data_IF_365947468922
#
_entry.id   IF_365947468922
#
_cell.length_a   1.000
_cell.length_b   1.000
_cell.length_c   1.000
_cell.angle_alpha   90.00
_cell.angle_beta   90.00
_cell.angle_gamma   90.00
#
_symmetry.space_group_name_H-M   'P 1'
#
loop_
_entity.id
_entity.type
_entity.pdbx_description
1 polymer ?
#
# COMPACT_ATOMS: atom_id res chain seq x y z
N UNK A 1 23.56 -12.41 28.71
CA UNK A 1 23.01 -10.82 29.16
C UNK A 1 23.29 -10.26 27.47
N UNK A 2 24.68 -9.74 27.59
CA UNK A 2 25.03 -9.29 26.18
C UNK A 2 24.68 -9.80 24.85
N UNK A 3 25.04 -11.57 25.24
CA UNK A 3 25.18 -12.04 23.45
C UNK A 3 23.45 -11.92 22.97
N UNK A 4 22.05 -12.03 24.32
CA UNK A 4 20.93 -11.60 23.84
C UNK A 4 20.79 -10.63 23.31
N UNK A 5 21.02 -9.37 23.45
CA UNK A 5 20.81 -7.89 23.17
C UNK A 5 21.59 -7.50 21.95
N UNK A 6 22.58 -8.82 21.76
CA UNK A 6 23.30 -8.45 20.47
C UNK A 6 22.34 -9.05 19.20
N UNK A 7 21.98 -10.29 19.85
CA UNK A 7 21.33 -11.23 18.87
C UNK A 7 20.04 -10.45 18.14
N UNK A 8 19.44 -9.90 19.11
CA UNK A 8 18.07 -8.74 19.25
C UNK A 8 18.63 -7.82 18.32
N UNK A 9 19.46 -7.52 18.05
CA UNK A 9 19.99 -5.88 17.55
C UNK A 9 20.15 -6.39 16.01
N UNK A 10 20.94 -7.88 15.84
CA UNK A 10 21.46 -8.30 14.03
C UNK A 10 19.88 -8.60 13.87
N UNK A 11 19.13 -8.92 14.68
CA UNK A 11 17.69 -9.45 14.03
C UNK A 11 16.82 -8.44 13.44
N UNK A 12 17.26 -7.26 14.19
CA UNK A 12 16.52 -5.89 14.23
C UNK A 12 16.99 -5.24 12.44
N UNK A 13 18.36 -5.35 12.88
CA UNK A 13 19.16 -4.86 11.57
C UNK A 13 18.50 -5.34 10.36
N UNK A 14 18.81 -6.84 10.41
CA UNK A 14 18.54 -7.84 9.21
C UNK A 14 17.46 -7.26 8.90
N UNK A 15 15.94 -6.93 9.42
CA UNK A 15 14.66 -6.66 9.41
C UNK A 15 14.72 -5.23 8.25
N UNK A 16 15.28 -4.15 9.07
CA UNK A 16 15.45 -3.20 8.32
C UNK A 16 16.46 -3.32 7.10
N UNK A 17 17.19 -3.92 6.62
CA UNK A 17 17.73 -4.08 5.28
C UNK A 17 16.39 -4.69 4.24
N UNK A 18 15.66 -5.84 5.21
CA UNK A 18 15.16 -6.64 4.29
C UNK A 18 13.86 -5.61 3.67
N UNK A 19 13.28 -4.66 4.94
CA UNK A 19 12.39 -3.96 4.32
C UNK A 19 13.12 -2.94 3.24
N UNK A 20 14.46 -2.63 2.96
CA UNK A 20 14.73 -1.84 2.37
C UNK A 20 14.74 -2.07 0.81
N UNK A 21 14.94 -3.31 1.16
CA UNK A 21 15.35 -4.36 -0.11
C UNK A 21 13.81 -3.93 -1.18
N UNK A 22 13.33 -4.68 0.03
CA UNK A 22 11.58 -5.06 -0.65
C UNK A 22 10.87 -3.53 -0.97
N UNK A 23 11.45 -2.91 -0.06
CA UNK A 23 10.75 -1.26 -0.76
C UNK A 23 11.66 -0.64 -1.73
N UNK A 24 12.58 -0.72 -2.29
CA UNK A 24 13.07 -0.20 -3.34
C UNK A 24 12.82 -0.48 -4.98
N UNK A 25 12.22 -1.65 -4.86
CA UNK A 25 11.22 -1.85 -6.47
C UNK A 25 9.61 -0.92 -6.67
N UNK A 26 9.11 -0.36 -5.16
CA UNK A 26 8.13 -0.03 -5.11
C UNK A 26 8.17 1.67 -5.63
N UNK A 27 9.56 1.99 -4.30
CA UNK A 27 10.07 3.82 -4.87
C UNK A 27 10.44 3.88 -6.07
N UNK A 28 11.02 2.61 -6.96
CA UNK A 28 11.51 3.09 -8.97
C UNK A 28 9.69 3.02 -9.11
N UNK A 29 8.81 1.86 -9.16
CA UNK A 29 7.65 2.30 -9.66
C UNK A 29 6.58 3.41 -8.99
N UNK A 30 7.08 3.67 -8.37
CA UNK A 30 6.50 5.09 -7.66
C UNK A 30 7.26 7.00 -8.43
N UNK A 31 8.55 6.47 -8.64
CA UNK A 31 9.51 7.50 -8.94
C UNK A 31 9.22 8.04 -10.75
N UNK A 32 8.91 6.78 -11.20
CA UNK A 32 8.62 6.78 -13.07
C UNK A 32 7.65 7.50 -12.98
N UNK A 33 5.95 7.71 -12.23
CA UNK A 33 5.03 8.61 -12.31
C UNK A 33 4.69 8.39 -14.19
N UNK A 34 3.36 8.14 -13.96
CA UNK A 34 2.56 7.36 -15.37
C UNK A 34 2.27 9.06 -16.14
N UNK A 35 3.20 9.38 -16.80
CA UNK A 35 2.90 10.49 -17.92
C UNK A 35 1.45 10.20 -18.48
N UNK A 36 0.40 10.94 -17.67
CA UNK A 36 -1.09 11.00 -18.26
C UNK A 36 -1.57 10.30 -19.04
N UNK A 37 -2.98 10.33 -18.60
CA UNK A 37 -4.20 8.98 -19.34
C UNK A 37 -3.31 7.73 -19.46
N UNK A 38 -3.22 7.01 -18.32
CA UNK A 38 -3.62 5.49 -18.47
C UNK A 38 -4.88 5.26 -18.06
N UNK A 39 -5.41 3.76 -18.82
CA UNK A 39 -6.68 2.95 -18.06
C UNK A 39 -6.90 3.03 -16.88
N UNK A 40 -8.14 2.34 -16.80
CA UNK A 40 -8.40 2.53 -15.63
C UNK A 40 -8.19 1.66 -14.91
N UNK A 41 -7.55 0.41 -15.05
CA UNK A 41 -6.76 -0.54 -14.76
C UNK A 41 -4.86 0.25 -13.96
N UNK A 42 -4.42 0.70 -14.85
CA UNK A 42 -3.37 1.32 -14.47
C UNK A 42 -3.53 3.00 -13.46
N UNK A 43 -4.37 3.38 -13.49
CA UNK A 43 -4.65 4.10 -12.73
C UNK A 43 -4.69 3.84 -10.79
N UNK A 44 -5.78 2.41 -10.91
CA UNK A 44 -5.99 1.91 -9.70
C UNK A 44 -4.61 1.08 -9.11
N UNK A 45 -3.75 0.58 -10.04
CA UNK A 45 -2.62 0.06 -9.51
C UNK A 45 -1.62 1.38 -9.25
N UNK A 46 -1.38 2.31 -9.67
CA UNK A 46 -0.84 3.79 -8.89
C UNK A 46 -1.31 3.53 -7.87
N UNK A 47 -3.46 4.49 -7.46
CA UNK A 47 -3.87 4.11 -6.21
C UNK A 47 -3.20 3.09 -5.49
N UNK A 48 -2.74 2.06 -5.69
CA UNK A 48 -2.54 1.05 -4.96
C UNK A 48 -0.94 1.00 -4.51
N UNK A 49 -0.21 1.87 -5.01
CA UNK A 49 1.10 1.77 -4.73
C UNK A 49 1.31 3.13 -3.90
N UNK A 50 0.26 4.18 -4.05
CA UNK A 50 0.18 4.90 -3.24
C UNK A 50 -0.10 4.87 -1.71
N UNK A 51 -1.12 4.30 -1.53
CA UNK A 51 -2.18 3.92 -0.42
C UNK A 51 -0.80 2.99 0.21
N UNK A 52 -0.26 1.84 -0.44
CA UNK A 52 0.77 1.03 0.19
C UNK A 52 1.57 1.95 0.66
N UNK A 53 2.81 2.66 -0.26
CA UNK A 53 3.36 3.91 0.21
C UNK A 53 2.89 4.55 1.54
N UNK A 54 1.78 4.76 1.39
CA UNK A 54 1.64 5.87 2.71
C UNK A 54 1.27 5.24 3.76
N UNK A 55 1.10 3.96 3.61
CA UNK A 55 1.18 2.58 4.81
C UNK A 55 2.13 2.58 5.43
N UNK A 56 3.16 1.85 4.58
CA UNK A 56 4.14 1.70 4.82
C UNK A 56 5.14 3.07 5.37
N UNK A 57 4.97 4.18 5.32
CA UNK A 57 5.59 5.56 5.86
C UNK A 57 5.40 5.63 7.39
N UNK A 58 3.55 5.54 7.61
CA UNK A 58 3.08 5.70 8.47
C UNK A 58 4.11 4.38 9.90
N UNK A 59 3.60 3.33 9.47
CA UNK A 59 4.33 1.80 9.89
C UNK A 59 5.47 2.27 10.12
N UNK A 60 6.60 2.87 9.75
CA UNK A 60 8.61 2.99 10.21
C UNK A 60 7.86 3.88 10.78
N UNK A 61 7.69 5.20 10.82
CA UNK A 61 7.62 5.67 11.68
C UNK A 61 7.09 5.88 12.81
N UNK A 62 5.66 4.89 13.12
CA UNK A 62 5.84 4.37 14.06
C UNK A 62 6.48 2.94 14.52
N UNK A 63 7.14 2.87 14.22
CA UNK A 63 8.31 1.27 14.70
C UNK A 63 9.55 2.83 15.26
N UNK A 64 10.12 3.56 14.48
CA UNK A 64 11.08 4.91 14.86
C UNK A 64 10.65 5.41 16.26
N UNK A 65 9.37 5.44 16.72
CA UNK A 65 9.08 6.18 17.59
C UNK A 65 8.92 5.82 19.27
N UNK A 66 8.64 3.86 19.05
CA UNK A 66 9.11 2.96 19.71
C UNK A 66 10.58 2.68 19.80
N UNK A 67 11.66 2.93 19.09
CA UNK A 67 13.18 2.89 19.46
C UNK A 67 14.10 4.02 20.31
N UNK A 68 12.18 5.13 20.26
CA UNK A 68 13.10 6.56 21.06
C UNK A 68 12.13 6.61 21.96
N UNK A 69 11.99 4.97 22.47
CA UNK A 69 10.93 5.18 23.93
C UNK A 69 10.16 6.35 23.71
N UNK A 70 9.30 6.23 22.85
CA UNK A 70 7.95 7.27 22.47
C UNK A 70 7.23 6.09 22.81
N UNK A 71 5.85 6.16 23.68
CA UNK A 71 4.38 5.77 23.34
C UNK A 71 3.89 5.85 21.61
N UNK A 72 3.96 5.26 20.92
CA UNK A 72 3.55 5.44 19.69
C UNK A 72 2.17 4.87 19.40
N UNK A 73 1.71 4.43 20.83
CA UNK A 73 0.09 4.14 20.85
C UNK A 73 -0.92 4.99 20.84
N UNK A 74 -0.26 6.41 21.29
CA UNK A 74 -0.65 7.85 21.91
C UNK A 74 -0.48 9.09 20.91
N UNK A 75 0.16 8.36 20.00
CA UNK A 75 0.70 9.30 19.19
C UNK A 75 -0.36 9.62 17.77
N UNK A 76 -0.26 10.78 17.46
CA UNK A 76 -1.26 10.95 15.95
C UNK A 76 -0.94 9.95 14.95
N UNK A 77 0.24 9.64 14.63
CA UNK A 77 0.56 8.32 13.48
C UNK A 77 -0.36 7.51 13.41
N UNK A 78 -1.14 6.92 14.99
CA UNK A 78 -2.56 6.00 15.23
C UNK A 78 -3.32 6.50 14.21
N UNK A 79 -3.72 7.25 14.10
CA UNK A 79 -5.09 7.86 13.53
C UNK A 79 -5.10 8.15 12.02
N UNK A 80 -3.28 8.27 11.66
CA UNK A 80 -2.63 8.95 10.06
C UNK A 80 -2.69 6.71 9.59
N UNK A 81 -2.45 6.20 9.86
CA UNK A 81 -2.54 4.77 9.73
C UNK A 81 -3.87 4.09 9.68
N UNK A 82 -4.94 4.37 10.46
CA UNK A 82 -6.11 4.20 10.26
C UNK A 82 -7.11 4.96 9.13
N UNK A 83 -6.80 6.21 9.09
CA UNK A 83 -6.89 7.12 8.07
C UNK A 83 -6.49 6.32 5.97
N UNK A 84 -5.34 5.52 6.48
CA UNK A 84 -4.70 5.01 5.04
C UNK A 84 -5.30 3.92 5.06
N UNK A 85 -5.97 2.84 5.99
CA UNK A 85 -6.46 1.97 6.22
C UNK A 85 -8.15 2.01 5.10
N UNK A 86 -8.62 3.36 5.43
CA UNK A 86 -9.87 4.23 5.03
C UNK A 86 -9.82 4.17 3.46
N UNK A 87 -8.37 4.06 3.46
CA UNK A 87 -8.37 4.36 1.95
C UNK A 87 -8.14 3.49 1.28
N UNK A 88 -7.62 2.41 1.53
CA UNK A 88 -7.33 0.87 1.06
C UNK A 88 -8.58 0.68 1.04
N UNK A 89 -9.90 0.42 1.79
CA UNK A 89 -11.00 0.08 1.90
C UNK A 89 -11.76 0.80 0.81
N UNK A 90 -12.36 2.40 0.64
CA UNK A 90 -12.20 2.41 -0.64
C UNK A 90 -11.55 2.85 -1.78
N UNK A 91 -10.47 2.22 -1.96
CA UNK A 91 -9.81 1.45 -3.13
C UNK A 91 -10.22 -0.19 -3.44
N UNK A 92 -10.64 -0.81 -2.59
CA UNK A 92 -11.20 -2.32 -3.15
C UNK A 92 -12.15 -1.99 -3.41
N UNK A 93 -13.13 -1.36 -2.83
CA UNK A 93 -14.72 -0.84 -3.53
C UNK A 93 -14.84 -0.73 -4.46
N UNK A 94 -13.41 0.75 -4.94
CA UNK A 94 -13.77 0.81 -6.40
C UNK A 94 -13.34 -0.07 -7.80
N UNK A 95 -12.24 -0.48 -6.94
CA UNK A 95 -12.08 -2.56 -7.73
C UNK A 95 -12.97 -2.97 -8.39
N UNK A 96 -13.43 -2.88 -7.06
CA UNK A 96 -14.56 -4.13 -7.08
C UNK A 96 -15.85 -3.45 -8.94
N UNK A 97 -16.30 -2.06 -7.70
CA UNK A 97 -17.66 -2.17 -9.00
C UNK A 97 -16.63 -1.63 -10.49
N UNK A 98 -15.47 -1.59 -10.54
CA UNK A 98 -14.98 -1.25 -12.30
C UNK A 98 -15.09 -2.43 -12.97
N UNK A 99 -14.58 -3.43 -11.89
CA UNK A 99 -14.42 -5.08 -12.85
C UNK A 99 -16.10 -5.28 -13.03
N UNK A 100 -17.09 -4.74 -12.07
CA UNK A 100 -18.85 -5.65 -12.54
C UNK A 100 -19.28 -4.80 -13.27
N UNK A 101 -18.71 -3.13 -13.56
CA UNK A 101 -18.93 -2.70 -15.08
C UNK A 101 -18.30 -3.26 -16.29
N UNK A 102 -16.92 -3.29 -16.45
CA UNK A 102 -16.49 -4.16 -17.35
C UNK A 102 -16.68 -5.43 -17.68
N UNK A 103 -17.65 -6.08 -16.82
CA UNK A 103 -18.02 -7.67 -16.99
C UNK A 103 -19.60 -7.62 -17.64
N UNK A 104 -19.98 -6.25 -16.73
CA UNK A 104 -21.64 -6.22 -17.39
C UNK A 104 -21.50 -5.76 -18.97
N UNK A 105 -21.20 -5.13 -19.74
CA UNK A 105 -21.03 -4.33 -20.93
C UNK A 105 -20.29 -5.67 -21.61
N UNK A 106 -19.94 -6.76 -22.04
CA UNK A 106 -19.93 -7.60 -22.78
C UNK A 106 -20.72 -8.85 -22.57
N UNK A 107 -21.42 -8.90 -21.08
CA UNK A 107 -22.87 -10.05 -21.61
C UNK A 107 -24.07 -9.09 -22.10
N UNK A 108 -24.20 -7.79 -22.50
CA UNK A 108 -25.22 -7.13 -23.31
C UNK A 108 -25.10 -7.17 -24.91
N UNK A 109 -24.11 -7.46 -25.33
CA UNK A 109 -23.85 -7.12 -27.06
C UNK A 109 -23.89 -8.81 -27.68
N UNK A 110 -24.59 -9.75 -26.95
CA UNK A 110 -24.55 -11.08 -27.77
C UNK A 110 -26.29 -11.12 -28.47
N UNK A 111 -27.24 -9.99 -27.94
CA UNK A 111 -28.70 -10.12 -28.00
C UNK A 111 -29.49 -9.58 -29.33
N UNK A 112 -28.41 -8.87 -30.26
CA UNK A 112 -28.95 -8.15 -31.12
C UNK A 112 -28.45 -8.82 -32.45
N UNK A 113 -29.05 -9.97 -32.88
CA UNK A 113 -28.94 -10.62 -34.46
C UNK A 113 -29.90 -11.79 -34.91
N UNK A 114 -31.24 -11.34 -34.37
CA UNK A 114 -32.33 -12.92 -34.71
C UNK A 114 -33.55 -11.79 -34.77
N UNK A 115 -33.97 -11.11 -35.57
CA UNK A 115 -35.38 -11.29 -36.25
C UNK A 115 -35.68 -10.80 -37.42
#
# INVERSE_FOLDING_TARGET
>A
MGLEEDERLNAFENAIRAIEQGLQPVLEEASVGSADGGDVDTRLREAEVHVALAYTLNSLFYMFLRTQGVDASQHPVREEIDRVKIAYAKLQRVRRETREMTRGEAGDSEVEDED
#
